data_IF_819462195593
#
_entry.id   IF_819462195593
#
_cell.length_a   1.000
_cell.length_b   1.000
_cell.length_c   1.000
_cell.angle_alpha   90.00
_cell.angle_beta   90.00
_cell.angle_gamma   90.00
#
_symmetry.space_group_name_H-M   'P 1'
#
loop_
_entity.id
_entity.type
_entity.pdbx_description
1 polymer ?
#
# COMPACT_ATOMS: atom_id res chain seq x y z
N UNK A 1 11.75 64.37 -7.50
CA UNK A 1 13.33 64.57 -7.44
C UNK A 1 14.15 63.44 -6.97
N UNK A 2 14.67 63.45 -7.04
CA UNK A 2 15.59 61.91 -6.75
C UNK A 2 15.86 62.23 -5.06
N UNK A 3 16.98 60.85 -4.86
CA UNK A 3 18.55 60.94 -4.10
C UNK A 3 17.58 60.29 -2.82
N UNK A 4 18.14 59.08 -2.43
CA UNK A 4 19.52 58.30 -2.57
C UNK A 4 19.63 57.19 -1.90
N UNK A 5 20.07 55.84 -2.68
CA UNK A 5 21.32 55.53 -2.06
C UNK A 5 21.45 54.88 -0.38
N UNK A 6 21.91 53.72 0.42
CA UNK A 6 22.81 52.36 -0.74
C UNK A 6 22.73 51.20 0.83
N UNK A 7 22.91 50.09 -0.17
CA UNK A 7 23.30 49.05 0.70
C UNK A 7 23.82 48.77 2.37
N UNK A 8 22.99 47.69 2.34
CA UNK A 8 23.60 46.52 2.95
C UNK A 8 25.27 46.12 2.78
N UNK A 9 25.74 45.16 3.36
CA UNK A 9 25.61 43.60 4.83
C UNK A 9 26.72 43.49 5.42
N UNK A 10 25.75 42.21 5.87
CA UNK A 10 26.79 41.03 6.63
C UNK A 10 27.64 41.06 8.00
N UNK A 11 27.27 40.48 9.01
CA UNK A 11 27.59 39.15 9.49
C UNK A 11 27.17 38.99 11.10
N UNK A 12 27.07 37.37 10.46
CA UNK A 12 26.74 36.87 11.36
C UNK A 12 27.58 36.53 13.21
N UNK A 13 27.46 35.89 14.30
CA UNK A 13 27.59 35.16 14.60
C UNK A 13 27.40 34.53 16.46
N UNK A 14 26.17 33.64 16.57
CA UNK A 14 26.28 33.34 18.09
C UNK A 14 27.00 33.82 19.56
N UNK A 15 25.90 33.51 20.49
CA UNK A 15 25.92 31.91 21.17
C UNK A 15 25.09 31.91 22.45
N UNK A 16 24.52 30.96 22.62
CA UNK A 16 23.42 30.79 24.11
C UNK A 16 24.30 30.99 25.07
N UNK A 17 23.28 31.42 25.90
CA UNK A 17 23.18 30.65 27.70
C UNK A 17 21.75 31.58 28.42
N UNK A 18 21.08 30.47 29.12
CA UNK A 18 20.72 29.81 30.65
C UNK A 18 20.22 30.61 31.42
N UNK A 19 19.08 31.18 31.79
CA UNK A 19 18.37 30.90 33.11
C UNK A 19 17.63 29.96 33.63
N UNK A 20 17.56 29.16 34.49
CA UNK A 20 16.26 28.22 34.87
C UNK A 20 15.89 29.42 36.16
N UNK A 21 14.83 29.08 36.51
CA UNK A 21 14.30 28.95 37.84
C UNK A 21 12.55 28.37 37.39
N UNK A 22 12.32 27.25 38.27
CA UNK A 22 11.86 26.47 39.46
C UNK A 22 11.32 27.09 40.43
N UNK A 23 10.20 26.46 40.81
CA UNK A 23 9.57 25.44 41.10
C UNK A 23 7.53 25.36 41.07
N UNK A 24 6.94 24.18 40.77
CA UNK A 24 6.27 23.40 41.79
C UNK A 24 5.68 23.71 43.15
N UNK A 25 5.03 22.95 43.30
CA UNK A 25 3.99 22.23 43.17
C UNK A 25 2.37 22.29 43.54
N UNK A 26 1.51 20.68 43.72
CA UNK A 26 1.08 20.20 44.20
C UNK A 26 -0.41 19.48 43.48
N UNK A 27 -0.37 18.03 43.18
CA UNK A 27 -1.02 16.66 43.94
C UNK A 27 -2.38 17.14 43.91
N UNK A 28 -3.25 15.82 43.61
CA UNK A 28 -3.41 14.88 44.32
C UNK A 28 -4.60 13.76 43.24
N UNK A 29 -3.67 12.63 42.79
CA UNK A 29 -4.37 11.44 43.04
C UNK A 29 -5.60 10.90 43.50
N UNK A 30 -5.91 9.62 42.43
CA UNK A 30 -5.76 8.10 42.87
C UNK A 30 -5.89 7.22 41.78
N UNK A 31 -5.60 6.17 41.05
CA UNK A 31 -5.13 4.82 41.49
C UNK A 31 -6.71 3.92 41.46
N UNK A 32 -6.44 2.75 40.15
CA UNK A 32 -6.67 1.45 40.69
C UNK A 32 -6.57 0.92 39.73
N UNK A 33 -5.44 -0.24 40.32
CA UNK A 33 -4.90 -1.42 39.66
C UNK A 33 -6.20 -2.80 40.07
N UNK A 34 -5.41 -3.52 38.58
CA UNK A 34 -6.13 -4.93 38.54
C UNK A 34 -4.70 -5.45 37.76
N UNK A 35 -3.89 -6.25 38.70
CA UNK A 35 -3.09 -6.74 38.10
C UNK A 35 -3.75 -8.74 38.47
N UNK A 36 -3.71 -9.53 37.70
CA UNK A 36 -3.16 -11.05 37.81
C UNK A 36 -2.66 -11.43 36.53
N UNK A 37 -1.80 -12.47 37.68
CA UNK A 37 -0.83 -13.37 37.21
C UNK A 37 -1.46 -14.82 37.68
N UNK A 38 -1.10 -16.11 36.74
CA UNK A 38 -0.94 -17.25 36.79
C UNK A 38 0.28 -17.09 36.43
N UNK A 39 1.02 -17.99 36.87
CA UNK A 39 1.96 -18.89 36.65
C UNK A 39 2.21 -20.50 36.91
N UNK A 40 3.11 -20.98 36.43
CA UNK A 40 3.98 -22.23 36.84
C UNK A 40 3.32 -23.01 36.32
N UNK A 41 3.96 -24.50 35.66
CA UNK A 41 4.64 -25.62 36.28
C UNK A 41 5.45 -26.25 35.12
N UNK A 42 6.88 -25.95 35.23
CA UNK A 42 7.59 -26.53 34.74
C UNK A 42 8.29 -27.88 34.71
N UNK A 43 8.68 -28.99 34.12
CA UNK A 43 9.35 -30.00 34.28
C UNK A 43 10.36 -30.54 33.33
N UNK A 44 11.79 -30.14 33.49
CA UNK A 44 12.81 -29.90 32.68
C UNK A 44 13.21 -31.58 32.29
N UNK A 45 13.32 -31.71 30.83
CA UNK A 45 14.31 -32.82 30.82
C UNK A 45 14.91 -32.44 29.08
N UNK A 46 15.98 -32.07 29.49
CA UNK A 46 16.92 -31.88 27.81
C UNK A 46 17.43 -33.43 27.37
N UNK A 47 17.07 -33.11 25.78
CA UNK A 47 18.77 -32.92 25.55
C UNK A 47 19.17 -31.89 24.12
N UNK A 48 20.46 -31.74 24.13
CA UNK A 48 20.48 -30.77 23.09
C UNK A 48 20.80 -31.65 21.61
N UNK A 49 21.65 -31.06 20.49
CA UNK A 49 20.91 -29.91 19.88
C UNK A 49 20.61 -30.89 18.44
N UNK A 50 19.28 -31.08 17.77
CA UNK A 50 19.15 -31.22 16.11
C UNK A 50 18.75 -29.68 14.97
N UNK A 51 20.28 -28.77 14.85
CA UNK A 51 19.70 -27.91 14.05
C UNK A 51 19.24 -28.35 12.89
N UNK A 52 17.61 -27.58 12.83
CA UNK A 52 16.79 -27.55 11.56
C UNK A 52 16.12 -25.94 11.97
N UNK A 53 16.47 -25.46 10.80
CA UNK A 53 16.21 -24.24 10.58
C UNK A 53 15.02 -24.09 10.11
N UNK A 54 13.94 -23.68 10.15
CA UNK A 54 12.97 -23.55 9.12
C UNK A 54 13.25 -22.70 8.27
N UNK A 55 12.43 -22.81 6.74
CA UNK A 55 12.43 -21.62 5.89
C UNK A 55 11.75 -20.33 5.75
N UNK A 56 12.87 -19.05 5.64
CA UNK A 56 12.16 -18.09 5.37
C UNK A 56 13.26 -17.53 3.63
N UNK A 57 12.41 -17.03 2.89
CA UNK A 57 12.66 -16.41 1.63
C UNK A 57 13.56 -15.44 1.71
N UNK A 58 15.27 -15.71 2.02
CA UNK A 58 16.22 -14.63 1.90
C UNK A 58 16.26 -14.86 0.40
N UNK A 59 15.87 -13.39 -0.02
CA UNK A 59 16.25 -12.58 -1.35
C UNK A 59 18.04 -12.12 -0.81
N UNK A 60 18.68 -13.53 -1.26
CA UNK A 60 20.30 -13.60 -1.45
C UNK A 60 20.02 -12.63 -2.81
N UNK A 61 20.50 -11.41 -2.89
CA UNK A 61 21.23 -10.89 -3.46
C UNK A 61 22.87 -12.17 -3.64
N UNK A 62 22.79 -12.78 -4.82
CA UNK A 62 24.08 -12.97 -5.01
C UNK A 62 24.79 -11.99 -5.61
N UNK A 63 25.58 -11.54 -4.70
CA UNK A 63 27.21 -11.03 -5.19
C UNK A 63 27.65 -12.57 -5.90
N UNK A 64 27.20 -12.22 -7.30
CA UNK A 64 28.03 -12.65 -8.03
C UNK A 64 29.14 -12.37 -8.08
N UNK A 65 30.19 -13.51 -7.17
CA UNK A 65 31.17 -13.54 -6.93
C UNK A 65 32.02 -13.59 -8.42
N UNK A 66 32.54 -13.07 -9.36
CA UNK A 66 33.30 -13.02 -10.09
C UNK A 66 34.55 -14.04 -9.84
N UNK A 67 34.65 -14.72 -9.09
CA UNK A 67 35.40 -16.07 -8.94
C UNK A 67 35.85 -16.44 -10.42
N UNK A 68 36.56 -15.72 -11.18
CA UNK A 68 36.87 -16.89 -12.82
C UNK A 68 37.57 -17.47 -11.80
N UNK A 69 37.16 -18.94 -12.19
CA UNK A 69 37.88 -19.79 -12.17
C UNK A 69 38.83 -20.45 -13.15
N UNK A 70 40.39 -20.13 -12.59
CA UNK A 70 41.79 -20.33 -12.74
C UNK A 70 41.73 -21.70 -14.15
N UNK A 71 41.38 -21.88 -14.99
CA UNK A 71 41.84 -22.92 -16.32
C UNK A 71 43.26 -23.48 -16.21
N UNK A 72 43.23 -24.68 -15.03
CA UNK A 72 44.91 -25.19 -15.11
C UNK A 72 44.70 -26.18 -16.45
N UNK A 73 44.92 -25.57 -17.61
CA UNK A 73 45.57 -26.34 -18.51
C UNK A 73 47.10 -25.28 -18.62
N UNK A 74 48.16 -26.07 -18.26
CA UNK A 74 49.21 -26.15 -18.99
C UNK A 74 49.56 -27.08 -20.17
N UNK A 75 49.64 -26.27 -21.29
CA UNK A 75 49.69 -27.24 -22.48
C UNK A 75 49.70 -26.30 -23.92
N UNK A 76 49.52 -25.27 -23.74
CA UNK A 76 50.00 -24.02 -24.91
C UNK A 76 51.15 -22.97 -24.87
N UNK A 77 51.81 -23.19 -25.78
CA UNK A 77 53.00 -21.93 -25.81
C UNK A 77 52.80 -20.93 -25.30
N UNK A 78 53.60 -20.26 -24.23
CA UNK A 78 53.66 -19.54 -23.85
C UNK A 78 53.25 -17.55 -24.37
N UNK A 79 53.51 -17.77 -25.72
CA UNK A 79 52.27 -16.76 -26.74
C UNK A 79 51.25 -16.94 -27.03
N UNK A 80 50.89 -18.65 -27.00
CA UNK A 80 49.25 -18.57 -27.04
C UNK A 80 48.17 -17.72 -25.88
N UNK A 81 49.19 -18.09 -24.77
CA UNK A 81 48.47 -17.81 -23.31
C UNK A 81 48.68 -16.05 -23.42
N UNK A 82 49.29 -15.74 -24.05
CA UNK A 82 49.52 -14.22 -23.93
C UNK A 82 48.73 -13.29 -24.96
N UNK A 83 48.52 -14.29 -25.88
CA UNK A 83 47.63 -13.78 -26.73
C UNK A 83 46.34 -14.03 -26.50
N UNK A 84 45.55 -14.84 -26.12
CA UNK A 84 44.30 -14.66 -25.29
C UNK A 84 44.12 -14.05 -24.08
N UNK A 85 45.45 -13.76 -23.41
CA UNK A 85 45.13 -12.72 -22.25
C UNK A 85 44.86 -11.45 -22.58
N UNK A 86 45.38 -10.80 -24.17
CA UNK A 86 44.93 -9.66 -24.37
C UNK A 86 43.74 -9.21 -25.08
N UNK A 87 43.14 -10.23 -25.77
CA UNK A 87 41.85 -10.68 -26.67
C UNK A 87 41.00 -10.38 -25.31
N UNK A 88 40.94 -11.35 -24.52
CA UNK A 88 40.00 -11.23 -22.94
C UNK A 88 40.37 -9.70 -22.47
N UNK A 89 41.37 -9.06 -22.05
CA UNK A 89 40.94 -7.72 -21.68
C UNK A 89 40.58 -6.89 -22.29
N UNK A 90 40.52 -6.85 -23.51
CA UNK A 90 40.06 -5.88 -24.46
C UNK A 90 38.35 -6.31 -24.34
N UNK A 91 37.99 -7.04 -24.73
CA UNK A 91 36.86 -7.79 -24.74
C UNK A 91 36.20 -7.14 -23.34
N UNK A 92 36.50 -7.16 -22.55
CA UNK A 92 36.33 -6.51 -20.79
C UNK A 92 36.19 -4.91 -20.85
N UNK A 93 37.49 -4.39 -21.67
CA UNK A 93 37.09 -3.24 -21.47
C UNK A 93 35.80 -2.73 -22.38
N UNK A 94 35.99 -3.55 -23.59
CA UNK A 94 34.55 -2.91 -24.55
C UNK A 94 33.35 -3.21 -23.66
N UNK A 95 33.32 -4.36 -22.98
CA UNK A 95 32.30 -4.69 -22.24
C UNK A 95 31.76 -3.47 -20.92
N UNK A 96 32.76 -2.90 -20.53
CA UNK A 96 32.83 -1.92 -19.64
C UNK A 96 32.03 -0.74 -20.23
N UNK A 97 32.99 -0.06 -20.88
CA UNK A 97 32.51 0.96 -21.82
C UNK A 97 30.58 1.12 -22.56
N UNK A 98 30.69 0.14 -22.76
CA UNK A 98 29.14 -0.22 -23.03
C UNK A 98 28.34 -0.25 -21.92
N UNK A 99 28.52 -0.76 -21.10
CA UNK A 99 27.86 -1.13 -19.71
C UNK A 99 27.87 0.64 -19.32
N UNK A 100 28.89 1.30 -19.10
CA UNK A 100 28.69 2.66 -18.96
C UNK A 100 27.83 3.66 -19.72
N UNK A 101 27.91 3.43 -20.69
CA UNK A 101 26.63 4.32 -21.81
C UNK A 101 25.56 3.31 -21.26
N UNK A 102 25.33 2.09 -21.28
CA UNK A 102 23.68 1.84 -21.05
C UNK A 102 23.28 2.94 -19.45
N UNK A 103 24.05 2.22 -18.59
CA UNK A 103 23.73 3.50 -17.52
C UNK A 103 23.40 4.78 -17.66
N UNK A 104 23.81 4.98 -18.51
CA UNK A 104 23.80 6.72 -19.01
C UNK A 104 22.05 7.30 -19.70
N UNK A 105 22.03 5.92 -20.43
CA UNK A 105 21.07 5.49 -20.98
C UNK A 105 19.66 5.57 -20.27
N UNK A 106 20.20 4.74 -19.27
CA UNK A 106 18.98 4.50 -18.46
C UNK A 106 18.35 5.53 -17.17
N UNK A 107 19.74 6.21 -16.53
CA UNK A 107 19.46 7.83 -15.99
C UNK A 107 18.34 8.53 -17.29
N UNK A 108 19.32 8.69 -18.07
CA UNK A 108 18.48 9.45 -18.70
C UNK A 108 16.89 9.40 -19.49
N UNK A 109 16.70 7.95 -19.54
CA UNK A 109 14.96 7.20 -19.57
C UNK A 109 13.92 7.47 -18.43
N UNK A 110 15.20 7.49 -17.37
CA UNK A 110 14.02 7.03 -15.52
C UNK A 110 13.75 8.78 -15.79
N UNK A 111 14.32 9.67 -16.05
CA UNK A 111 13.97 11.19 -15.90
C UNK A 111 13.51 11.47 -13.92
N UNK A 112 14.37 10.55 -13.84
CA UNK A 112 14.52 10.88 -11.78
C UNK A 112 15.85 11.41 -11.79
N UNK A 113 15.72 12.40 -10.40
CA UNK A 113 17.05 12.89 -9.64
C UNK A 113 17.87 11.78 -9.06
N UNK A 114 18.84 11.38 -9.88
CA UNK A 114 19.89 10.53 -8.95
C UNK A 114 21.21 11.38 -8.39
N UNK A 115 21.06 11.06 -7.33
CA UNK A 115 22.46 11.93 -6.13
C UNK A 115 23.57 12.42 -6.83
N UNK A 116 24.28 11.63 -8.05
CA UNK A 116 25.60 11.62 -8.70
C UNK A 116 25.72 13.06 -9.23
N UNK A 117 26.81 13.86 -8.64
CA UNK A 117 27.10 14.92 -9.23
C UNK A 117 27.63 15.06 -10.77
N UNK A 118 27.72 13.53 -11.62
CA UNK A 118 27.81 13.34 -12.59
C UNK A 118 26.89 12.24 -12.91
N UNK A 119 26.64 12.32 -14.28
CA UNK A 119 25.43 11.21 -14.62
C UNK A 119 25.77 10.21 -15.73
N UNK A 120 27.70 10.76 -16.10
CA UNK A 120 28.19 9.83 -17.06
C UNK A 120 29.29 9.18 -16.19
N UNK A 121 30.06 8.21 -17.08
CA UNK A 121 30.89 7.31 -16.21
C UNK A 121 32.14 7.91 -17.47
N UNK A 122 33.42 8.24 -16.99
CA UNK A 122 34.65 9.16 -17.81
C UNK A 122 35.25 7.74 -18.51
N UNK A 123 35.20 7.34 -19.80
CA UNK A 123 35.82 6.26 -20.67
C UNK A 123 37.09 6.55 -21.04
N UNK A 124 37.83 7.86 -20.82
CA UNK A 124 38.50 8.19 -22.23
C UNK A 124 40.15 7.50 -21.77
N UNK A 125 40.29 7.21 -20.70
CA UNK A 125 41.70 6.46 -20.29
C UNK A 125 41.61 5.53 -20.50
N UNK A 126 40.56 4.60 -20.32
CA UNK A 126 40.40 3.41 -20.88
C UNK A 126 40.08 3.07 -22.61
N UNK A 127 39.97 3.98 -23.48
CA UNK A 127 39.80 3.83 -24.62
C UNK A 127 40.96 4.03 -24.67
N UNK A 128 41.81 4.95 -24.48
CA UNK A 128 43.94 5.06 -24.66
C UNK A 128 44.50 4.37 -24.25
N UNK A 129 44.21 3.20 -23.30
CA UNK A 129 44.82 2.20 -22.64
C UNK A 129 44.42 0.68 -23.44
N UNK A 130 43.68 0.48 -24.62
CA UNK A 130 43.07 -0.06 -25.96
C UNK A 130 43.67 0.32 -27.20
N UNK A 131 43.77 1.66 -27.22
CA UNK A 131 44.22 2.27 -28.55
C UNK A 131 45.95 1.61 -28.66
N UNK A 132 45.96 2.01 -27.08
CA UNK A 132 47.57 1.87 -26.82
C UNK A 132 48.20 0.63 -27.08
N UNK A 133 47.25 -0.69 -26.87
CA UNK A 133 47.18 -2.20 -26.90
C UNK A 133 47.25 -2.81 -28.03
N UNK A 134 46.18 -2.01 -28.90
CA UNK A 134 45.91 -2.48 -30.02
C UNK A 134 46.97 -2.29 -31.13
N UNK A 135 47.86 -1.43 -30.88
CA UNK A 135 48.98 -0.47 -31.89
C UNK A 135 50.17 -1.45 -31.98
N UNK A 136 49.83 -2.81 -31.97
CA UNK A 136 50.93 -3.56 -31.83
C UNK A 136 51.84 -3.92 -32.87
N UNK A 137 52.00 -3.12 -33.91
CA UNK A 137 53.14 -3.29 -34.95
C UNK A 137 54.30 -2.74 -34.27
N UNK A 138 54.28 -2.18 -33.17
CA UNK A 138 55.23 -1.29 -32.39
C UNK A 138 55.89 -1.23 -31.03
N UNK A 139 55.16 -2.44 -30.46
CA UNK A 139 55.33 -2.80 -29.04
C UNK A 139 56.66 -4.07 -28.88
N UNK A 140 57.80 -3.66 -27.92
CA UNK A 140 58.23 -4.83 -27.44
C UNK A 140 57.85 -5.32 -26.48
N UNK A 141 57.90 -6.98 -26.76
CA UNK A 141 57.25 -8.64 -26.03
C UNK A 141 57.16 -7.89 -24.64
N UNK A 142 57.72 -7.37 -23.99
CA UNK A 142 58.22 -6.63 -22.40
C UNK A 142 56.91 -6.24 -21.88
N UNK A 143 56.45 -5.20 -23.00
CA UNK A 143 55.53 -4.20 -22.61
C UNK A 143 54.29 -4.28 -23.23
N UNK A 144 53.73 -5.89 -23.75
CA UNK A 144 52.62 -5.99 -23.86
C UNK A 144 52.20 -5.98 -22.29
N UNK A 145 52.68 -6.84 -21.44
CA UNK A 145 51.73 -7.28 -20.57
C UNK A 145 51.63 -6.19 -19.42
N UNK A 146 52.52 -4.91 -19.45
CA UNK A 146 52.30 -3.64 -18.64
C UNK A 146 51.31 -3.21 -19.39
N UNK A 147 50.68 -3.27 -20.57
CA UNK A 147 49.94 -2.35 -21.42
C UNK A 147 48.64 -3.20 -20.91
N UNK A 148 48.57 -4.84 -21.06
CA UNK A 148 47.53 -5.40 -20.86
C UNK A 148 46.88 -5.09 -19.03
N UNK A 149 47.83 -4.77 -18.60
CA UNK A 149 47.65 -4.50 -16.68
C UNK A 149 46.80 -3.40 -16.67
N UNK A 150 47.70 -2.33 -17.44
CA UNK A 150 46.89 -0.65 -17.51
C UNK A 150 45.58 -1.07 -18.22
N UNK A 151 45.21 -1.73 -19.36
CA UNK A 151 43.67 -1.77 -19.68
C UNK A 151 42.70 -2.38 -18.51
N UNK A 152 43.20 -3.49 -18.04
CA UNK A 152 42.98 -4.36 -16.50
C UNK A 152 42.67 -3.28 -15.78
N UNK A 153 43.90 -2.73 -15.29
CA UNK A 153 43.15 -1.72 -14.36
C UNK A 153 42.44 -0.49 -14.23
N UNK A 154 42.40 -0.10 -15.79
CA UNK A 154 41.58 1.00 -16.04
C UNK A 154 40.10 0.61 -16.22
N UNK A 155 39.99 -0.65 -17.15
CA UNK A 155 38.13 -1.53 -17.04
C UNK A 155 37.66 -1.55 -15.09
N UNK A 156 38.78 -1.83 -14.60
CA UNK A 156 38.01 -2.01 -12.95
C UNK A 156 37.95 -0.94 -12.43
N UNK A 157 38.12 0.43 -12.85
CA UNK A 157 37.85 1.63 -12.34
C UNK A 157 36.58 1.79 -13.00
N UNK A 158 36.46 1.54 -14.24
CA UNK A 158 35.47 2.34 -14.76
C UNK A 158 34.16 1.13 -14.52
N UNK A 159 34.45 0.15 -14.09
CA UNK A 159 33.53 -0.92 -13.51
C UNK A 159 33.13 -0.88 -12.30
N UNK A 160 33.78 0.19 -11.43
CA UNK A 160 33.53 0.40 -10.11
C UNK A 160 32.81 1.59 -9.83
N UNK A 161 33.03 2.56 -11.22
CA UNK A 161 31.67 3.92 -11.38
C UNK A 161 30.37 3.47 -11.55
N UNK A 162 30.64 2.54 -12.92
CA UNK A 162 29.34 2.36 -13.66
C UNK A 162 28.52 1.31 -12.71
N UNK A 163 28.95 1.05 -11.48
CA UNK A 163 28.40 -0.34 -10.68
C UNK A 163 28.00 0.92 -9.72
N UNK A 164 28.62 2.13 -8.98
CA UNK A 164 28.34 2.73 -8.16
C UNK A 164 27.05 3.74 -8.56
N UNK A 165 26.82 3.95 -9.88
CA UNK A 165 26.33 5.11 -10.68
C UNK A 165 24.55 4.23 -10.76
N UNK A 166 24.93 2.85 -11.12
CA UNK A 166 23.84 2.06 -11.34
C UNK A 166 23.19 1.68 -9.96
N UNK A 167 23.63 1.44 -8.88
CA UNK A 167 23.25 1.28 -7.24
C UNK A 167 22.67 2.43 -6.77
N UNK A 168 23.16 4.08 -7.78
CA UNK A 168 22.27 5.40 -6.98
C UNK A 168 20.75 5.49 -7.77
N UNK A 169 20.82 4.90 -9.38
CA UNK A 169 19.83 4.74 -10.04
C UNK A 169 18.47 3.82 -9.51
N UNK A 170 19.09 2.70 -9.05
CA UNK A 170 18.65 1.68 -8.22
C UNK A 170 17.53 2.31 -6.89
N UNK A 171 18.16 2.99 -6.27
CA UNK A 171 18.21 3.69 -4.83
C UNK A 171 17.07 4.66 -5.21
N UNK A 172 17.33 5.71 -6.40
CA UNK A 172 16.36 6.61 -7.01
C UNK A 172 14.94 6.03 -7.04
N UNK A 173 15.15 5.13 -7.96
CA UNK A 173 13.74 4.21 -8.55
C UNK A 173 13.73 3.67 -6.81
N UNK A 174 13.62 3.50 -6.02
CA UNK A 174 12.94 2.62 -4.96
C UNK A 174 12.09 3.80 -4.16
N UNK A 175 13.27 5.15 -3.95
CA UNK A 175 12.50 6.27 -3.79
C UNK A 175 11.51 7.12 -3.89
N UNK A 176 10.98 6.68 -5.37
CA UNK A 176 9.90 6.98 -6.11
C UNK A 176 8.79 6.37 -5.94
N UNK A 177 9.63 4.74 -6.04
CA UNK A 177 8.23 3.96 -5.86
C UNK A 177 7.63 4.40 -4.72
N UNK A 178 8.31 4.53 -3.08
CA UNK A 178 8.28 4.46 -1.83
C UNK A 178 7.21 6.27 -1.78
N UNK A 179 7.60 7.02 -2.43
CA UNK A 179 6.60 8.42 -2.64
C UNK A 179 5.35 8.22 -3.26
N UNK A 180 5.16 7.18 -4.44
CA UNK A 180 4.10 7.24 -5.40
C UNK A 180 3.29 6.30 -4.33
N UNK A 181 3.70 5.17 -3.31
CA UNK A 181 2.90 4.38 -2.41
C UNK A 181 2.34 5.11 -1.43
N UNK A 182 3.22 6.15 -0.34
CA UNK A 182 2.89 7.17 0.39
C UNK A 182 1.66 8.18 -0.03
N UNK A 183 1.81 8.62 -1.81
CA UNK A 183 0.95 9.64 -1.95
C UNK A 183 0.26 8.33 -2.23
N UNK A 184 -0.38 7.54 -2.72
CA UNK A 184 -1.88 6.68 -2.80
C UNK A 184 -2.15 6.56 -1.75
N UNK A 185 -1.58 6.12 -0.73
CA UNK A 185 -2.30 5.86 0.42
C UNK A 185 -2.93 6.90 1.15
N UNK A 186 -2.25 8.50 1.11
CA UNK A 186 -2.46 9.42 1.35
C UNK A 186 -3.79 9.84 0.76
N UNK A 187 -3.80 9.72 -0.22
CA UNK A 187 -5.30 9.80 -1.62
C UNK A 187 -5.96 9.27 -0.97
N UNK A 188 -6.21 7.80 -0.90
CA UNK A 188 -6.88 6.91 -0.26
C UNK A 188 -7.73 6.78 0.81
N UNK A 189 -6.56 7.46 1.78
CA UNK A 189 -7.31 7.96 3.55
C UNK A 189 -8.10 9.38 3.82
N UNK A 190 -7.62 9.91 1.99
CA UNK A 190 -8.24 11.34 2.08
C UNK A 190 -9.81 10.94 1.36
N UNK A 191 -9.90 10.09 0.24
CA UNK A 191 -11.14 10.09 -0.11
C UNK A 191 -11.92 9.37 0.70
N UNK A 192 -11.21 8.11 1.74
CA UNK A 192 -12.25 7.44 2.76
C UNK A 192 -12.90 8.42 4.16
N UNK A 193 -11.53 9.57 4.63
CA UNK A 193 -12.31 10.50 5.05
C UNK A 193 -13.12 11.41 4.70
N UNK A 194 -13.19 11.85 3.27
CA UNK A 194 -14.47 12.35 2.56
C UNK A 194 -15.69 11.93 2.22
N UNK A 195 -15.52 10.44 2.07
CA UNK A 195 -16.55 9.50 2.43
C UNK A 195 -17.00 9.39 3.87
N UNK A 196 -16.58 9.28 4.58
CA UNK A 196 -16.90 9.43 6.35
C UNK A 196 -17.56 10.36 6.62
N UNK A 197 -17.27 11.98 6.01
CA UNK A 197 -17.86 13.09 6.57
C UNK A 197 -19.29 13.43 5.85
N UNK A 198 -19.11 12.91 4.47
CA UNK A 198 -20.01 12.68 3.71
C UNK A 198 -21.22 12.08 4.09
N UNK A 199 -21.01 10.87 4.39
CA UNK A 199 -22.10 10.09 4.86
C UNK A 199 -22.77 10.33 6.79
N UNK A 200 -21.59 11.00 7.38
CA UNK A 200 -22.40 11.46 8.50
C UNK A 200 -23.04 12.70 8.38
N UNK A 201 -22.73 13.32 7.40
CA UNK A 201 -23.62 14.94 6.86
C UNK A 201 -25.07 14.39 6.26
N UNK A 202 -25.29 13.15 5.79
CA UNK A 202 -26.26 12.57 5.10
C UNK A 202 -26.71 12.13 6.13
N UNK A 203 -26.42 11.52 7.15
CA UNK A 203 -27.32 10.90 8.12
C UNK A 203 -27.76 12.21 9.29
N UNK A 204 -26.77 12.72 9.89
CA UNK A 204 -27.38 14.60 10.55
C UNK A 204 -28.68 14.96 9.87
N UNK A 205 -28.57 14.96 8.51
CA UNK A 205 -29.81 15.77 7.45
C UNK A 205 -31.20 14.72 7.17
N UNK A 206 -30.58 13.48 7.21
CA UNK A 206 -31.96 12.30 7.56
C UNK A 206 -32.33 12.40 9.19
N UNK A 207 -31.62 12.70 10.23
CA UNK A 207 -32.10 12.67 11.05
C UNK A 207 -33.14 13.80 11.92
N UNK A 208 -32.52 14.88 10.94
CA UNK A 208 -33.11 16.85 11.04
C UNK A 208 -34.52 16.48 10.05
N UNK A 209 -34.89 15.67 9.18
CA UNK A 209 -36.02 15.45 8.32
C UNK A 209 -36.85 14.65 9.46
N UNK A 210 -36.01 13.79 10.08
CA UNK A 210 -37.20 12.93 10.83
C UNK A 210 -37.76 13.37 11.78
N UNK A 211 -37.00 14.22 12.77
CA UNK A 211 -37.30 15.06 13.70
C UNK A 211 -38.00 16.09 13.43
N UNK A 212 -38.36 16.65 12.20
CA UNK A 212 -39.19 17.65 11.73
C UNK A 212 -40.65 16.64 11.62
N UNK A 213 -40.64 15.18 11.08
CA UNK A 213 -41.72 15.00 10.92
C UNK A 213 -42.25 14.21 11.92
N UNK A 214 -41.77 13.78 12.87
CA UNK A 214 -41.97 13.44 13.99
C UNK A 214 -42.94 14.56 14.82
N UNK A 215 -42.79 16.33 15.16
CA UNK A 215 -43.47 17.24 15.56
C UNK A 215 -44.42 17.77 14.96
N UNK A 216 -44.67 17.26 13.12
CA UNK A 216 -45.88 17.39 12.59
C UNK A 216 -46.79 16.10 13.22
N UNK A 217 -46.21 14.81 13.32
CA UNK A 217 -47.10 13.74 13.20
C UNK A 217 -47.41 14.25 14.68
N UNK A 218 -46.80 14.70 15.94
CA UNK A 218 -47.55 14.45 17.53
C UNK A 218 -48.73 16.02 16.99
N UNK A 219 -48.80 16.20 16.31
CA UNK A 219 -49.90 17.29 16.38
C UNK A 219 -51.40 16.82 15.39
N UNK A 220 -50.86 15.88 14.84
CA UNK A 220 -52.35 14.85 14.61
C UNK A 220 -52.98 13.76 15.66
N UNK A 221 -51.83 13.18 16.16
CA UNK A 221 -52.24 12.32 17.22
C UNK A 221 -52.75 12.50 18.80
N UNK A 222 -54.00 13.96 18.32
CA UNK A 222 -54.97 13.88 19.29
C UNK A 222 -56.24 13.64 18.75
N UNK A 223 -56.30 12.65 17.86
CA UNK A 223 -57.70 12.17 17.54
C UNK A 223 -56.95 10.12 16.84
N UNK A 224 -58.12 9.58 17.19
CA UNK A 224 -58.36 7.83 17.04
C UNK A 224 -57.41 7.04 17.72
N UNK A 225 -58.21 7.04 19.01
CA UNK A 225 -57.33 5.45 19.80
C UNK A 225 -58.76 4.37 19.03
N UNK A 226 -58.45 3.35 19.13
CA UNK A 226 -59.17 2.18 19.28
C UNK A 226 -59.05 1.14 18.09
N UNK A 227 -58.65 0.04 18.07
CA UNK A 227 -58.51 -1.71 18.29
C UNK A 227 -57.21 -2.49 17.93
N UNK A 228 -57.32 -3.48 18.64
CA UNK A 228 -56.52 -4.86 18.97
C UNK A 228 -56.16 -5.84 17.48
N UNK A 229 -55.54 -6.71 17.76
CA UNK A 229 -54.83 -7.13 16.70
C UNK A 229 -54.75 -8.00 15.62
N UNK A 230 -54.57 -8.41 14.15
CA UNK A 230 -54.17 -9.37 13.65
C UNK A 230 -52.98 -9.10 12.62
N UNK A 231 -52.14 -9.76 12.53
CA UNK A 231 -50.26 -10.11 12.42
C UNK A 231 -50.58 -10.09 10.66
N UNK A 232 -50.78 -8.93 9.92
CA UNK A 232 -50.64 -9.09 8.43
C UNK A 232 -49.16 -7.80 8.90
N UNK A 233 -48.13 -8.25 8.28
CA UNK A 233 -46.92 -7.58 8.11
C UNK A 233 -47.38 -6.07 7.22
N UNK A 234 -48.38 -5.31 7.53
CA UNK A 234 -48.62 -4.03 6.92
C UNK A 234 -47.36 -3.68 5.70
N UNK A 235 -47.67 -3.20 4.66
CA UNK A 235 -46.70 -2.49 3.94
C UNK A 235 -45.77 -1.62 4.74
N UNK A 236 -45.15 -1.61 5.79
CA UNK A 236 -44.55 -0.35 6.58
C UNK A 236 -42.72 -0.70 6.01
N UNK A 237 -42.11 0.65 5.70
CA UNK A 237 -40.81 0.70 5.25
C UNK A 237 -40.86 1.06 3.48
N UNK A 238 -41.62 2.41 3.52
CA UNK A 238 -41.12 3.11 2.46
C UNK A 238 -40.48 3.60 1.85
N UNK A 239 -39.98 4.37 3.50
CA UNK A 239 -38.72 5.03 3.74
C UNK A 239 -37.30 4.14 4.14
N UNK A 240 -36.35 4.55 4.00
CA UNK A 240 -34.75 4.45 4.32
C UNK A 240 -34.68 3.88 5.80
N UNK A 241 -35.32 5.01 6.74
CA UNK A 241 -35.56 4.74 8.27
C UNK A 241 -36.34 3.47 8.67
N UNK A 242 -37.65 3.27 8.07
CA UNK A 242 -38.49 2.48 8.70
C UNK A 242 -37.84 1.16 7.71
N UNK A 243 -37.45 1.36 7.03
CA UNK A 243 -36.57 -0.18 6.25
C UNK A 243 -35.82 -0.38 7.35
N UNK A 244 -34.61 0.44 7.58
CA UNK A 244 -33.98 0.39 9.05
C UNK A 244 -34.34 -0.21 10.46
N UNK A 245 -35.32 0.39 10.10
CA UNK A 245 -36.27 -0.53 11.54
C UNK A 245 -36.87 -1.57 11.32
N UNK A 246 -37.25 -2.27 10.25
CA UNK A 246 -38.14 -3.17 9.85
C UNK A 246 -36.96 -4.33 9.88
N UNK A 247 -35.44 -3.80 9.54
CA UNK A 247 -34.50 -4.83 9.55
C UNK A 247 -33.71 -5.04 10.38
N UNK A 248 -33.70 -4.16 12.01
CA UNK A 248 -33.16 -4.16 13.19
C UNK A 248 -34.28 -5.00 13.67
N UNK A 249 -35.06 -4.84 13.84
CA UNK A 249 -36.37 -5.70 14.69
C UNK A 249 -36.48 -7.13 13.88
N UNK A 250 -35.75 -7.55 12.70
CA UNK A 250 -35.79 -8.78 11.90
C UNK A 250 -34.44 -9.40 12.56
N UNK A 251 -33.44 -9.01 12.82
CA UNK A 251 -31.95 -9.36 12.97
C UNK A 251 -32.07 -10.28 14.75
N UNK A 252 -32.93 -10.10 15.68
CA UNK A 252 -33.04 -11.08 16.54
C UNK A 252 -33.30 -12.60 15.98
N UNK A 253 -34.23 -12.66 14.82
CA UNK A 253 -34.56 -13.86 14.46
C UNK A 253 -33.50 -14.51 14.38
N UNK A 254 -32.19 -14.01 14.11
CA UNK A 254 -30.62 -14.80 13.33
C UNK A 254 -29.82 -14.71 14.57
N UNK A 255 -30.13 -14.76 15.59
CA UNK A 255 -29.27 -14.40 17.00
C UNK A 255 -28.47 -12.98 16.90
N UNK A 256 -28.62 -12.14 15.92
CA UNK A 256 -27.95 -10.93 15.79
C UNK A 256 -28.41 -9.73 16.75
N UNK A 257 -27.02 -8.99 17.42
CA UNK A 257 -27.36 -8.04 17.68
C UNK A 257 -27.12 -6.18 16.87
N UNK A 258 -27.47 -5.14 18.33
CA UNK A 258 -26.83 -4.01 17.35
C UNK A 258 -25.28 -3.65 16.84
N UNK A 259 -24.95 -4.57 16.96
CA UNK A 259 -23.28 -4.48 16.65
C UNK A 259 -23.56 -5.05 14.96
N UNK A 260 -24.13 -6.43 14.68
CA UNK A 260 -24.18 -6.71 13.43
C UNK A 260 -25.14 -5.62 12.59
N UNK A 261 -26.34 -4.62 13.52
CA UNK A 261 -27.09 -4.12 12.68
C UNK A 261 -26.14 -2.55 11.92
N UNK A 262 -24.97 -2.48 12.31
CA UNK A 262 -23.82 -1.32 12.22
C UNK A 262 -23.59 -1.63 11.06
N UNK A 263 -23.53 -2.77 10.68
CA UNK A 263 -22.09 -3.39 9.49
C UNK A 263 -24.28 -3.44 8.28
N UNK A 264 -24.88 -4.12 8.67
CA UNK A 264 -25.93 -4.23 7.64
C UNK A 264 -25.91 -2.40 6.77
N UNK A 265 -26.46 -1.78 7.72
CA UNK A 265 -26.47 -0.52 7.44
C UNK A 265 -25.24 0.19 6.55
N UNK A 266 -24.24 -0.11 6.78
CA UNK A 266 -23.20 0.02 6.09
C UNK A 266 -22.75 -0.58 4.41
N UNK A 267 -23.35 -1.59 4.74
CA UNK A 267 -23.69 -2.65 3.52
C UNK A 267 -24.67 -2.31 2.75
N UNK A 268 -25.93 -2.13 3.02
CA UNK A 268 -27.28 -2.03 2.41
C UNK A 268 -27.07 -0.31 1.83
N UNK A 269 -26.69 0.95 2.96
CA UNK A 269 -25.90 2.27 2.11
C UNK A 269 -25.33 1.86 0.51
N UNK A 270 -24.37 0.96 0.91
CA UNK A 270 -23.88 0.99 -0.58
C UNK A 270 -24.19 0.42 -1.49
N UNK A 271 -24.95 -0.52 -1.43
CA UNK A 271 -25.91 -1.39 -2.00
C UNK A 271 -26.66 -0.40 -3.28
N UNK A 272 -27.81 0.07 -2.19
CA UNK A 272 -29.18 1.23 -2.63
C UNK A 272 -29.54 1.83 -2.08
N UNK A 273 -28.96 2.66 -0.73
CA UNK A 273 -29.19 3.66 -0.24
C UNK A 273 -30.85 2.97 0.93
N UNK A 274 -30.81 2.00 0.93
CA UNK A 274 -32.12 1.42 1.56
C UNK A 274 -33.59 1.50 0.87
N UNK A 275 -33.03 2.04 -0.81
CA UNK A 275 -34.29 1.89 -1.41
C UNK A 275 -34.85 1.04 -2.11
N UNK A 276 -35.97 0.60 -1.64
CA UNK A 276 -36.61 -0.84 -2.41
C UNK A 276 -36.67 -1.05 -3.76
N UNK A 277 -36.64 0.27 -4.14
CA UNK A 277 -37.05 0.23 -5.81
C UNK A 277 -35.44 0.32 -6.55
N UNK A 278 -34.78 0.68 -5.67
CA UNK A 278 -33.27 0.41 -6.53
C UNK A 278 -33.03 -0.50 -7.71
N UNK A 279 -32.87 0.27 -9.02
CA UNK A 279 -32.58 -1.04 -9.77
C UNK A 279 -31.35 -0.70 -10.55
N UNK A 280 -30.72 -1.29 -11.34
CA UNK A 280 -29.76 -1.43 -11.56
C UNK A 280 -29.71 -1.84 -13.15
N UNK A 281 -29.83 -0.87 -14.08
CA UNK A 281 -30.18 -1.28 -15.56
C UNK A 281 -28.84 -1.78 -16.08
N UNK A 282 -27.37 -1.96 -15.85
CA UNK A 282 -26.50 -2.45 -16.27
C UNK A 282 -26.61 -4.01 -16.22
N UNK A 283 -26.65 -4.44 -14.83
CA UNK A 283 -26.67 -5.39 -14.01
C UNK A 283 -28.10 -6.60 -14.34
N UNK A 284 -29.21 -5.64 -13.46
CA UNK A 284 -30.55 -6.12 -13.35
C UNK A 284 -30.89 -6.35 -12.02
N UNK A 285 -29.41 -6.22 -11.19
CA UNK A 285 -29.99 -6.28 -9.53
C UNK A 285 -30.64 -5.27 -8.69
N UNK A 286 -31.87 -5.69 -8.02
CA UNK A 286 -32.65 -5.20 -7.67
C UNK A 286 -33.26 -5.56 -6.57
N UNK A 287 -33.81 -3.53 -5.56
CA UNK A 287 -34.03 -3.80 -4.65
C UNK A 287 -33.34 -3.08 -3.23
N UNK A 288 -33.72 -3.30 -1.85
CA UNK A 288 -32.55 -3.27 -0.70
C UNK A 288 -31.05 -3.58 -1.03
N UNK A 289 -31.46 -5.16 -1.00
CA UNK A 289 -30.53 -6.09 -0.88
C UNK A 289 -29.48 -5.96 -2.41
N UNK A 290 -29.99 -5.26 -3.42
CA UNK A 290 -29.33 -5.34 -4.83
C UNK A 290 -29.22 -7.14 -5.24
N UNK A 291 -30.03 -7.53 -5.18
CA UNK A 291 -30.65 -9.16 -5.74
C UNK A 291 -30.52 -8.97 -6.75
N UNK A 292 -29.58 -10.10 -7.54
CA UNK A 292 -29.07 -11.02 -8.47
C UNK A 292 -29.46 -12.17 -9.46
N UNK A 293 -30.62 -12.29 -9.95
CA UNK A 293 -31.27 -11.41 -10.61
C UNK A 293 -32.88 -11.41 -9.74
N UNK A 294 -33.52 -10.04 -9.30
CA UNK A 294 -34.09 -9.30 -8.29
C UNK A 294 -35.22 -10.77 -7.85
N UNK A 295 -36.06 -11.47 -8.88
CA UNK A 295 -36.62 -12.33 -9.16
C UNK A 295 -36.48 -13.54 -7.99
N UNK A 296 -35.28 -13.78 -7.15
CA UNK A 296 -34.48 -14.74 -6.51
C UNK A 296 -35.67 -14.17 -4.91
N UNK A 297 -35.73 -12.77 -4.91
CA UNK A 297 -36.55 -12.43 -3.61
C UNK A 297 -37.95 -13.35 -3.28
N UNK A 298 -38.59 -13.69 -4.73
CA UNK A 298 -40.16 -14.36 -4.66
C UNK A 298 -39.90 -15.59 -3.16
N UNK A 299 -39.11 -16.05 -3.27
CA UNK A 299 -38.77 -17.36 -1.73
C UNK A 299 -39.11 -16.40 -0.57
N UNK A 300 -39.12 -15.49 -0.46
CA UNK A 300 -39.26 -14.73 0.40
C UNK A 300 -40.48 -14.28 0.90
N UNK A 301 -41.74 -13.75 -0.37
CA UNK A 301 -43.03 -13.42 -0.73
C UNK A 301 -43.04 -12.96 -2.19
N UNK A 302 -44.19 -13.12 -2.34
CA UNK A 302 -44.63 -12.82 -3.95
C UNK A 302 -44.81 -11.39 -4.17
N UNK A 303 -44.79 -10.37 -3.05
CA UNK A 303 -44.75 -9.02 -3.33
C UNK A 303 -43.44 -8.33 -2.71
N UNK A 304 -42.47 -8.74 -3.03
CA UNK A 304 -40.95 -9.11 -3.21
C UNK A 304 -40.28 -7.74 -4.06
N UNK A 305 -41.26 -6.91 -5.41
CA UNK A 305 -41.04 -5.62 -5.88
C UNK A 305 -41.31 -4.53 -4.88
N UNK A 306 -42.62 -4.54 -4.15
CA UNK A 306 -42.91 -3.58 -3.66
C UNK A 306 -42.99 -3.20 -2.37
N UNK A 307 -42.57 -4.86 -1.81
CA UNK A 307 -42.50 -4.82 -0.10
C UNK A 307 -41.18 -4.77 0.10
N UNK A 308 -40.75 -3.74 1.20
CA UNK A 308 -39.05 -3.76 1.40
C UNK A 308 -39.54 -4.93 2.86
N UNK A 309 -40.18 -5.45 3.46
CA UNK A 309 -40.33 -6.05 4.27
C UNK A 309 -39.84 -7.37 3.96
N UNK A 310 -40.35 -7.93 2.86
CA UNK A 310 -40.12 -9.22 2.10
C UNK A 310 -38.68 -8.96 1.39
N UNK A 311 -38.36 -7.81 0.97
CA UNK A 311 -36.80 -7.54 0.40
C UNK A 311 -35.77 -8.01 1.76
N UNK A 312 -36.17 -7.38 2.64
CA UNK A 312 -35.24 -7.21 3.82
C UNK A 312 -35.26 -9.13 4.51
N UNK A 313 -36.20 -9.15 4.70
CA UNK A 313 -36.38 -11.05 5.13
C UNK A 313 -35.30 -11.75 4.27
N UNK A 314 -35.63 -11.69 2.87
CA UNK A 314 -34.77 -12.06 1.99
C UNK A 314 -33.30 -11.59 1.80
N UNK A 315 -32.85 -10.57 2.01
CA UNK A 315 -31.29 -10.19 2.07
C UNK A 315 -31.02 -10.73 3.10
N UNK A 316 -31.64 -10.75 4.88
CA UNK A 316 -31.35 -11.21 5.73
C UNK A 316 -30.73 -12.39 6.02
N UNK A 317 -31.45 -13.96 5.14
CA UNK A 317 -31.47 -14.56 4.87
C UNK A 317 -30.20 -15.19 3.80
N UNK A 318 -29.87 -14.48 3.24
CA UNK A 318 -28.94 -14.54 2.06
C UNK A 318 -27.28 -14.37 2.73
N UNK A 319 -27.45 -13.15 3.20
CA UNK A 319 -26.44 -13.07 4.54
C UNK A 319 -26.40 -14.16 5.39
N UNK A 320 -27.22 -14.71 6.32
CA UNK A 320 -26.68 -15.88 7.02
C UNK A 320 -26.34 -17.19 6.29
N UNK A 321 -26.79 -17.14 5.68
CA UNK A 321 -26.97 -18.53 4.48
C UNK A 321 -25.19 -18.54 4.08
N UNK A 322 -24.74 -17.36 3.52
CA UNK A 322 -23.09 -16.83 2.61
C UNK A 322 -22.52 -16.69 3.65
N UNK A 323 -22.78 -15.84 4.75
CA UNK A 323 -21.64 -14.88 5.06
C UNK A 323 -21.94 -15.03 6.47
N UNK A 324 -22.45 -15.64 7.00
CA UNK A 324 -22.69 -16.46 8.57
C UNK A 324 -23.42 -14.68 9.89
N UNK A 325 -23.43 -13.93 8.83
CA UNK A 325 -23.08 -12.66 9.81
C UNK A 325 -22.89 -11.17 8.92
N UNK A 326 -24.26 -10.34 8.98
CA UNK A 326 -23.51 -8.77 8.68
C UNK A 326 -22.40 -7.89 8.51
N UNK A 327 -21.78 -8.61 9.62
CA UNK A 327 -20.35 -7.84 9.84
C UNK A 327 -18.97 -8.66 8.59
N UNK A 328 -19.64 -9.80 8.89
CA UNK A 328 -19.00 -10.99 7.78
C UNK A 328 -19.95 -10.45 6.62
N UNK A 329 -20.67 -10.16 5.88
CA UNK A 329 -21.12 -9.99 4.73
C UNK A 329 -20.33 -8.31 4.24
N UNK A 330 -20.79 -7.52 5.19
CA UNK A 330 -19.41 -6.24 4.71
C UNK A 330 -18.32 -6.33 4.75
N UNK A 331 -17.60 -6.76 5.77
CA UNK A 331 -15.65 -7.56 5.31
C UNK A 331 -15.63 -7.88 4.01
N UNK A 332 -17.16 -8.78 3.05
CA UNK A 332 -16.11 -9.04 2.32
C UNK A 332 -16.63 -8.36 1.10
N UNK A 333 -17.69 -7.57 1.32
CA UNK A 333 -17.99 -6.45 0.56
C UNK A 333 -16.63 -5.30 0.03
N UNK A 334 -16.67 -5.17 1.25
CA UNK A 334 -15.14 -4.17 1.10
C UNK A 334 -14.05 -4.51 0.82
N UNK A 335 -13.63 -6.40 0.76
CA UNK A 335 -12.52 -6.64 -0.23
C UNK A 335 -12.17 -7.42 -1.55
N UNK A 336 -13.38 -7.49 -1.64
CA UNK A 336 -14.00 -7.90 -3.38
C UNK A 336 -15.27 -6.89 -4.10
N UNK A 337 -15.59 -5.99 -3.13
CA UNK A 337 -16.50 -5.03 -4.44
C UNK A 337 -17.79 -5.44 -3.84
N UNK A 338 -18.12 -6.70 -3.68
CA UNK A 338 -19.41 -7.39 -4.30
C UNK A 338 -19.90 -8.25 -2.64
N UNK A 339 -20.77 -8.42 -2.41
CA UNK A 339 -21.38 -9.43 -1.53
C UNK A 339 -22.62 -10.54 -1.98
#
# INVERSE_FOLDING_TARGET
MLTDSHATPARRTTRQAVRRLRRRPFLVASTLTASLAIAATATAMAPAPGTAHADEPQVTFALASFSTALPQTLGGSADTKLATTVETAIAEADAAIAASSDVTKDITASKLEVAADDKTVDTSDLEAAVEHLETVEQIPLLDIAGATGDVVAETADVAEETSALRGQLDAAIEKEKERKAEAKRKAEAKAKAEAEAKAKAEAEAAAAEEAAAAEEAAAAETSTETSAPSVRVAASGTSAGEAQATARAMLGNYGWGDDQFSCLVSLWNKESGWNYQASNPSSGAYGIPQALPGSKMSTAGSDWQTNPATQIAWGLGYIDGRYGSPCGAWGHSQSNGWY
#
